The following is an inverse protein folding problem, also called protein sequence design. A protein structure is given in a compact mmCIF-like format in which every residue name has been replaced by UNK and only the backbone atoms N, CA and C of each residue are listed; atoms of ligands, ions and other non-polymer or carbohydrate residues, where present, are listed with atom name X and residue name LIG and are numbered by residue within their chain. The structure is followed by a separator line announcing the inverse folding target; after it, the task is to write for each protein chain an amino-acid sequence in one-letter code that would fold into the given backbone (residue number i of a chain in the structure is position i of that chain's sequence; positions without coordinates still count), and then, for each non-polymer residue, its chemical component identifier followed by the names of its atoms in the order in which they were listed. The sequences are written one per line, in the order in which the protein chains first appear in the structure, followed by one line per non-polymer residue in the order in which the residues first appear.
data_IF_088946343577
#
_entry.id   IF_088946343577
#
_cell.length_a   1.000
_cell.length_b   1.000
_cell.length_c   1.000
_cell.angle_alpha   90.00
_cell.angle_beta   90.00
_cell.angle_gamma   90.00
#
_symmetry.space_group_name_H-M   'P 1'
#
loop_
_entity.id
_entity.type
_entity.pdbx_description
1 polymer ?
#
# COMPACT_ATOMS: atom_id res chain seq x y z
N UNK A 1 1.98 25.43 13.07
CA UNK A 1 0.77 25.65 14.05
C UNK A 1 0.55 24.38 14.70
N UNK A 2 0.60 23.68 15.61
CA UNK A 2 0.73 22.46 16.36
C UNK A 2 -0.50 22.40 17.09
N UNK A 3 -1.34 21.07 16.15
CA UNK A 3 -3.31 20.75 16.83
C UNK A 3 -4.08 21.16 15.65
N UNK A 4 -4.00 21.63 14.12
CA UNK A 4 -5.09 21.90 13.25
C UNK A 4 -5.65 20.87 13.06
N UNK A 5 -6.42 20.50 12.63
CA UNK A 5 -7.59 19.58 12.05
C UNK A 5 -7.16 19.75 10.56
N UNK A 6 -6.65 18.88 9.96
CA UNK A 6 -5.84 18.60 8.48
C UNK A 6 -6.16 17.10 7.99
N UNK A 7 -5.22 17.56 6.23
CA UNK A 7 -5.22 16.20 6.21
C UNK A 7 -3.96 15.44 6.08
N UNK A 8 -3.44 14.60 6.40
CA UNK A 8 -2.27 13.71 5.88
C UNK A 8 -2.44 13.03 4.85
N UNK A 9 -1.38 13.52 4.00
CA UNK A 9 -1.43 12.36 2.67
C UNK A 9 0.29 11.99 2.44
N UNK A 10 0.06 10.45 2.37
CA UNK A 10 1.35 9.81 2.25
C UNK A 10 1.14 8.87 1.08
N UNK A 11 2.54 9.36 0.55
CA UNK A 11 2.88 8.26 -0.68
C UNK A 11 4.42 7.81 -0.86
N UNK A 12 4.05 6.95 -1.57
CA UNK A 12 5.14 5.17 -1.96
C UNK A 12 5.91 5.77 -2.95
N UNK A 13 6.74 4.87 -3.54
CA UNK A 13 7.21 4.88 -4.56
C UNK A 13 6.07 4.50 -5.67
N UNK A 14 6.07 4.56 -7.31
CA UNK A 14 4.94 4.03 -8.22
C UNK A 14 6.12 2.93 -9.20
N UNK A 15 7.63 3.38 -8.94
CA UNK A 15 8.02 2.86 -10.12
C UNK A 15 7.46 2.82 -11.48
N UNK A 16 7.32 1.76 -12.31
CA UNK A 16 6.45 1.65 -13.42
C UNK A 16 4.97 2.39 -13.64
N UNK A 17 4.89 2.21 -12.21
CA UNK A 17 2.83 2.45 -12.09
C UNK A 17 3.17 4.20 -12.44
N UNK A 18 4.31 4.79 -12.40
CA UNK A 18 4.15 6.75 -12.64
C UNK A 18 4.75 7.00 -11.07
N UNK A 19 4.56 8.32 -10.84
CA UNK A 19 4.82 9.26 -9.82
C UNK A 19 3.89 9.88 -8.87
N UNK A 20 3.78 8.51 -7.94
CA UNK A 20 2.55 8.70 -6.68
C UNK A 20 2.45 10.39 -6.53
N UNK A 21 3.60 11.48 -6.60
CA UNK A 21 3.25 12.72 -5.76
C UNK A 21 2.66 13.49 -6.47
N UNK A 22 2.40 13.20 -7.85
CA UNK A 22 1.54 13.98 -8.68
C UNK A 22 0.20 13.54 -8.25
N UNK A 23 -0.04 12.27 -8.15
CA UNK A 23 -1.90 11.99 -7.19
C UNK A 23 -1.80 12.84 -5.94
N UNK A 24 -0.84 13.00 -5.34
CA UNK A 24 -0.76 13.49 -4.11
C UNK A 24 -1.30 14.84 -3.85
N UNK A 25 -0.48 15.73 -4.88
CA UNK A 25 -0.95 17.15 -5.17
C UNK A 25 -1.94 17.11 -5.78
N UNK A 26 -2.61 16.49 -6.92
CA UNK A 26 -3.77 16.50 -7.57
C UNK A 26 -5.11 16.63 -5.83
N UNK A 27 -4.68 15.94 -5.15
CA UNK A 27 -5.80 15.80 -4.36
C UNK A 27 -6.46 17.54 -3.59
N UNK A 28 -5.62 18.51 -3.53
CA UNK A 28 -5.27 19.57 -2.95
C UNK A 28 -6.70 20.27 -3.82
N UNK A 29 -6.61 20.02 -5.12
CA UNK A 29 -7.67 20.95 -5.65
C UNK A 29 -8.79 20.23 -6.12
N UNK A 30 -8.95 18.69 -5.92
CA UNK A 30 -9.74 18.07 -5.71
C UNK A 30 -10.34 17.26 -4.88
N UNK A 31 -10.18 16.49 -4.05
CA UNK A 31 -11.29 15.79 -2.91
C UNK A 31 -10.74 16.43 -1.78
N UNK A 32 -9.92 16.96 -1.61
CA UNK A 32 -9.05 17.62 -0.06
C UNK A 32 -8.85 19.02 -0.81
N UNK A 33 -9.89 20.05 -1.55
CA UNK A 33 -9.70 21.17 -1.12
C UNK A 33 -10.13 21.66 -0.43
N UNK A 34 -10.57 21.58 0.63
CA UNK A 34 -11.03 22.08 1.82
C UNK A 34 -9.75 22.08 3.10
N UNK A 35 -8.77 21.16 2.70
CA UNK A 35 -7.23 21.11 3.33
C UNK A 35 -6.55 21.69 2.89
N UNK A 36 -6.61 22.10 1.70
CA UNK A 36 -5.38 23.44 0.92
C UNK A 36 -4.12 23.88 1.48
N UNK A 37 -4.24 24.53 2.85
CA UNK A 37 -4.04 25.30 3.72
C UNK A 37 -3.84 24.79 5.10
N UNK A 38 -3.71 23.24 5.39
CA UNK A 38 -3.47 22.36 6.57
C UNK A 38 -3.34 20.90 6.11
N UNK A 39 -3.06 20.69 4.93
CA UNK A 39 -2.46 18.98 4.51
C UNK A 39 -1.04 19.11 4.60
N UNK A 40 -0.65 17.84 4.51
CA UNK A 40 1.04 17.54 5.13
C UNK A 40 1.12 16.35 4.13
N UNK A 41 1.50 16.94 2.78
CA UNK A 41 2.05 15.88 1.98
C UNK A 41 3.35 15.02 2.13
N UNK A 42 4.23 13.74 2.19
CA UNK A 42 4.94 12.89 2.82
C UNK A 42 5.05 11.77 2.02
N UNK A 43 6.09 11.70 1.25
CA UNK A 43 6.95 10.11 0.92
C UNK A 43 7.29 9.43 1.79
N UNK A 44 6.77 8.52 1.54
CA UNK A 44 6.83 6.93 2.88
C UNK A 44 6.82 6.18 1.76
N UNK A 45 8.38 5.47 1.87
CA UNK A 45 8.90 4.22 1.27
C UNK A 45 9.39 3.12 2.02
N UNK A 46 9.46 3.41 3.08
CA UNK A 46 9.56 2.35 4.32
C UNK A 46 8.37 2.55 5.31
N UNK A 47 8.14 0.76 5.83
CA UNK A 47 6.83 0.72 6.97
C UNK A 47 7.55 1.59 8.13
N UNK A 48 8.72 1.70 8.80
CA UNK A 48 9.14 2.10 9.83
C UNK A 48 8.63 4.00 9.98
N UNK A 49 9.23 4.54 8.78
CA UNK A 49 8.57 5.73 8.49
C UNK A 49 7.21 5.95 8.41
N UNK A 50 6.20 5.56 7.91
CA UNK A 50 4.97 5.47 8.11
C UNK A 50 4.18 5.35 9.43
N UNK A 51 4.54 4.34 10.37
CA UNK A 51 4.31 4.47 11.82
C UNK A 51 5.04 5.60 12.45
N UNK A 52 6.00 5.80 12.24
CA UNK A 52 6.99 6.88 12.70
C UNK A 52 6.26 8.35 12.51
N UNK A 53 5.93 8.60 11.19
CA UNK A 53 5.00 9.61 11.57
C UNK A 53 3.55 10.16 11.94
N UNK A 54 2.61 8.95 12.12
CA UNK A 54 1.43 8.43 12.58
C UNK A 54 1.54 8.57 14.02
N UNK A 55 2.66 8.13 14.56
CA UNK A 55 3.11 8.44 15.95
C UNK A 55 2.93 9.94 16.56
N UNK A 56 4.00 10.99 15.88
CA UNK A 56 3.48 12.39 15.68
C UNK A 56 3.25 13.02 15.04
N UNK A 57 2.07 12.92 14.17
CA UNK A 57 1.87 14.05 13.07
C UNK A 57 1.87 15.30 13.98
N UNK A 58 2.19 16.28 13.48
CA UNK A 58 2.19 17.75 13.28
C UNK A 58 0.70 18.19 13.08
N UNK A 59 -0.19 17.38 13.18
CA UNK A 59 -1.43 18.18 12.95
C UNK A 59 -2.21 16.82 13.45
N UNK A 60 -3.76 17.45 13.63
CA UNK A 60 -5.04 16.70 13.76
C UNK A 60 -5.43 15.75 12.44
N UNK A 61 -5.33 14.19 12.40
CA UNK A 61 -5.63 14.20 11.64
C UNK A 61 -7.12 13.83 11.01
N UNK A 62 -7.76 14.46 10.05
CA UNK A 62 -9.40 14.49 9.57
C UNK A 62 -9.51 13.63 8.48
N UNK A 63 -8.70 13.42 7.50
CA UNK A 63 -8.18 12.71 6.05
C UNK A 63 -6.82 12.14 6.37
N UNK A 64 -6.53 10.65 6.19
CA UNK A 64 -5.82 9.99 5.75
C UNK A 64 -5.72 9.29 4.48
N UNK A 65 -5.04 10.01 3.42
CA UNK A 65 -4.81 9.31 2.40
C UNK A 65 -3.61 8.57 1.80
N UNK A 66 -3.61 7.44 1.51
CA UNK A 66 -2.17 6.82 1.21
C UNK A 66 -1.95 6.35 -0.43
N UNK A 67 -1.09 6.70 -1.11
CA UNK A 67 -0.81 6.18 -2.15
C UNK A 67 0.21 5.53 -2.27
N UNK A 68 0.12 3.76 -2.49
CA UNK A 68 1.08 2.94 -2.71
C UNK A 68 0.68 1.54 -3.40
N UNK A 69 1.26 0.89 -4.31
CA UNK A 69 0.58 -0.25 -4.58
C UNK A 69 0.47 -1.58 -3.57
N UNK A 70 -0.59 -1.65 -3.90
CA UNK A 70 -1.46 -2.73 -2.62
C UNK A 70 -1.77 -3.92 -3.45
N UNK A 71 -1.92 -5.08 -2.65
CA UNK A 71 -1.83 -6.83 -3.06
C UNK A 71 -2.96 -6.94 -1.73
N UNK A 72 -3.66 -7.03 -1.81
CA UNK A 72 -5.00 -8.05 -0.90
C UNK A 72 -3.95 -7.49 0.76
N UNK A 73 -3.88 -8.35 0.96
CA UNK A 73 -3.10 -8.33 2.69
C UNK A 73 -1.75 -7.63 2.75
N UNK A 74 -1.30 -6.97 2.06
CA UNK A 74 -0.03 -5.53 2.24
C UNK A 74 0.05 -4.48 1.56
N UNK A 75 0.06 -3.15 1.13
CA UNK A 75 0.16 -2.22 1.33
C UNK A 75 2.42 -2.07 0.74
N UNK A 76 2.36 -1.53 -0.19
CA UNK A 76 3.78 -2.12 -1.27
C UNK A 76 4.60 -0.37 -1.19
N UNK A 77 4.97 0.29 -0.46
CA UNK A 77 5.35 1.64 -0.21
C UNK A 77 6.37 2.07 -1.01
N UNK A 78 7.36 0.75 -1.03
CA UNK A 78 8.67 1.04 -1.68
C UNK A 78 8.67 0.13 -2.55
N UNK A 79 7.65 0.40 -4.15
CA UNK A 79 7.51 -0.42 -4.80
C UNK A 79 8.33 0.36 -5.84
N UNK A 80 9.57 -1.04 -6.64
CA UNK A 80 10.43 -0.96 -7.38
C UNK A 80 11.72 -0.47 -7.15
N UNK A 81 11.44 -0.39 -5.50
CA UNK A 81 13.09 0.27 -4.74
C UNK A 81 13.82 -0.73 -5.02
N UNK A 82 14.97 -0.54 -5.58
CA UNK A 82 16.02 -1.91 -6.14
C UNK A 82 17.10 -1.83 -4.93
N UNK A 83 17.16 -1.38 -3.91
CA UNK A 83 17.50 -2.00 -2.72
C UNK A 83 17.17 -3.04 -1.96
N UNK A 84 15.83 -2.53 -2.01
CA UNK A 84 14.57 -3.71 -1.29
C UNK A 84 14.37 -4.95 -2.27
N UNK A 85 14.76 -4.53 -3.49
CA UNK A 85 14.16 -5.78 -4.40
C UNK A 85 15.96 -6.43 -3.88
N UNK A 86 16.59 -6.18 -4.04
CA UNK A 86 18.33 -6.92 -3.82
C UNK A 86 18.10 -7.44 -2.68
N UNK A 87 17.72 -7.31 -1.73
CA UNK A 87 17.32 -7.69 0.21
C UNK A 87 16.75 -9.22 -0.46
N UNK A 88 15.47 -8.37 -0.91
CA UNK A 88 14.35 -9.42 -0.98
C UNK A 88 15.28 -10.60 -1.88
N UNK A 89 16.13 -10.18 -2.48
CA UNK A 89 16.88 -11.32 -3.83
C UNK A 89 17.59 -12.16 -3.04
N UNK A 90 18.32 -11.90 -2.42
CA UNK A 90 18.90 -12.59 -1.47
C UNK A 90 18.63 -13.18 -0.28
N UNK A 91 18.01 -13.12 0.27
CA UNK A 91 16.59 -14.05 1.03
C UNK A 91 16.08 -14.71 0.47
N UNK A 92 15.49 -14.91 -0.85
CA UNK A 92 15.18 -15.69 -1.70
C UNK A 92 16.27 -16.75 -2.24
N UNK A 93 17.27 -16.26 -2.41
CA UNK A 93 18.43 -17.27 -2.61
C UNK A 93 19.18 -17.96 -2.05
N UNK A 94 18.84 -17.54 -0.68
CA UNK A 94 19.60 -18.27 0.24
C UNK A 94 18.44 -19.30 0.58
N UNK A 95 17.31 -19.36 0.45
CA UNK A 95 16.47 -20.30 0.49
C UNK A 95 16.52 -21.36 -0.57
N UNK A 96 16.80 -20.86 -2.01
CA UNK A 96 16.62 -21.87 -2.92
C UNK A 96 18.45 -22.80 -2.29
N UNK A 97 18.82 -22.28 -2.05
CA UNK A 97 20.43 -22.79 -1.65
C UNK A 97 20.41 -23.86 -0.60
N UNK A 98 20.02 -23.75 0.30
CA UNK A 98 20.09 -24.30 2.02
C UNK A 98 19.58 -25.93 1.49
N UNK A 99 18.76 -26.17 0.50
CA UNK A 99 18.07 -27.32 0.37
C UNK A 99 17.09 -27.84 1.75
N UNK A 100 16.74 -26.85 2.64
CA UNK A 100 15.98 -27.09 4.00
C UNK A 100 14.54 -26.68 3.28
N UNK A 101 13.36 -26.68 3.23
CA UNK A 101 12.40 -26.26 2.96
C UNK A 101 11.86 -25.50 3.69
N UNK A 102 12.62 -24.87 4.93
CA UNK A 102 11.94 -23.64 5.84
C UNK A 102 13.04 -23.21 5.99
N UNK A 103 14.39 -23.04 5.39
CA UNK A 103 15.38 -21.96 5.90
C UNK A 103 15.03 -20.73 6.21
N UNK A 104 14.12 -19.99 5.07
CA UNK A 104 13.43 -19.07 5.32
C UNK A 104 12.26 -18.87 6.43
N UNK A 105 12.39 -17.84 7.27
CA UNK A 105 10.71 -17.93 7.85
C UNK A 105 9.79 -16.97 7.64
N UNK A 106 8.90 -16.97 8.47
CA UNK A 106 7.70 -15.57 8.46
C UNK A 106 8.60 -14.39 8.77
N UNK A 107 9.23 -14.48 9.99
CA UNK A 107 9.73 -13.31 10.54
C UNK A 107 10.87 -12.66 9.95
N UNK A 108 11.85 -13.65 9.02
CA UNK A 108 12.68 -13.38 7.86
C UNK A 108 12.05 -12.39 6.92
N UNK A 109 10.96 -13.13 6.11
CA UNK A 109 10.05 -12.27 5.18
C UNK A 109 9.56 -11.16 5.76
N UNK A 110 8.95 -11.13 6.88
CA UNK A 110 8.12 -9.72 7.45
C UNK A 110 9.27 -9.19 8.08
N UNK A 111 11.08 -8.70 8.27
CA UNK A 111 11.70 -8.20 8.57
C UNK A 111 12.63 -7.82 7.30
N UNK A 112 12.90 -8.23 6.42
CA UNK A 112 12.92 -8.40 4.75
C UNK A 112 12.28 -7.13 4.26
N UNK A 113 10.86 -7.19 4.14
CA UNK A 113 10.09 -6.56 3.35
C UNK A 113 9.84 -5.37 3.99
N UNK A 114 10.83 -4.64 4.31
CA UNK A 114 10.41 -2.65 4.75
C UNK A 114 9.45 -2.06 3.84
N UNK A 115 9.93 -2.12 2.43
CA UNK A 115 8.64 -1.40 1.96
C UNK A 115 7.36 -1.65 2.30
N UNK A 116 6.98 -2.74 2.51
CA UNK A 116 5.72 -3.05 3.03
C UNK A 116 5.48 -2.70 4.30
N UNK A 117 3.79 -2.96 4.21
CA UNK A 117 2.97 -2.59 5.31
C UNK A 117 2.18 -4.06 5.18
N UNK A 118 2.67 -5.14 5.79
CA UNK A 118 1.04 -6.43 5.61
C UNK A 118 0.25 -6.41 7.00
N UNK A 119 -1.00 -6.70 6.63
CA UNK A 119 -2.20 -7.09 7.89
C UNK A 119 -1.68 -7.57 9.26
N UNK A 120 -0.44 -8.28 8.93
CA UNK A 120 0.27 -8.98 10.13
C UNK A 120 0.90 -8.03 10.56
N UNK A 121 1.39 -7.13 10.25
CA UNK A 121 2.52 -5.53 10.93
C UNK A 121 1.59 -5.14 11.57
N UNK A 122 0.04 -5.16 11.27
CA UNK A 122 -1.16 -4.21 12.28
C UNK A 122 -1.24 -4.85 13.38
N UNK A 123 -1.32 -5.87 13.78
CA UNK A 123 -1.56 -6.87 14.65
C UNK A 123 0.19 -7.66 15.76
N UNK A 124 1.02 -6.84 15.51
CA UNK A 124 2.29 -7.66 16.05
C UNK A 124 2.92 -6.47 16.73
N UNK A 125 3.66 -6.77 17.27
CA UNK A 125 5.40 -5.93 18.05
C UNK A 125 5.91 -5.74 16.43
N UNK A 126 6.69 -4.85 16.48
CA UNK A 126 6.36 -3.53 17.41
C UNK A 126 5.27 -2.51 17.19
N UNK A 127 4.50 -2.39 16.30
CA UNK A 127 3.45 -1.73 15.57
C UNK A 127 2.08 -2.15 16.14
N UNK A 128 1.91 -2.96 16.53
CA UNK A 128 0.76 -2.85 18.13
C UNK A 128 0.68 -2.20 19.07
N UNK A 129 2.10 -1.93 19.40
CA UNK A 129 2.25 -1.20 20.53
C UNK A 129 1.84 0.64 20.58
N UNK A 130 1.97 0.90 19.32
CA UNK A 130 1.79 2.00 19.11
C UNK A 130 -0.01 2.61 18.57
N UNK A 131 -1.19 1.19 18.64
CA UNK A 131 -1.78 1.78 18.11
C UNK A 131 -2.69 2.71 18.98
N UNK A 132 -2.73 2.86 19.98
CA UNK A 132 -3.39 3.97 21.00
C UNK A 132 -3.14 5.70 20.69
N UNK A 133 -1.91 5.48 20.86
CA UNK A 133 -1.17 6.92 20.75
C UNK A 133 -1.14 7.07 18.80
N UNK A 134 -1.38 6.09 17.97
CA UNK A 134 -2.04 6.78 16.15
C UNK A 134 -2.69 6.76 16.22
N UNK A 135 -3.86 5.85 17.35
CA UNK A 135 -5.52 6.55 17.17
C UNK A 135 -5.77 7.93 17.59
N UNK A 136 -5.27 8.36 18.71
CA UNK A 136 -5.46 9.10 19.04
C UNK A 136 -5.27 10.89 18.21
N UNK A 137 -4.18 10.69 17.25
CA UNK A 137 -3.87 11.31 16.65
C UNK A 137 -4.93 11.79 15.20
N UNK A 138 -6.09 10.82 15.38
CA UNK A 138 -7.38 10.99 14.24
C UNK A 138 -8.32 11.58 14.99
N UNK A 139 -9.33 12.40 14.79
CA UNK A 139 -10.47 12.96 14.59
C UNK A 139 -11.45 11.69 14.62
N UNK A 140 -12.49 11.60 15.67
CA UNK A 140 -13.43 10.38 15.71
C UNK A 140 -14.16 10.67 14.25
N UNK A 141 -14.13 11.49 13.35
CA UNK A 141 -15.09 10.97 12.12
C UNK A 141 -14.02 11.16 11.28
N UNK A 142 -12.67 10.98 11.83
CA UNK A 142 -11.32 10.57 10.17
C UNK A 142 -11.79 9.43 9.57
N UNK A 143 -11.32 10.25 8.00
CA UNK A 143 -11.76 8.67 7.06
C UNK A 143 -10.13 8.55 6.38
N UNK A 144 -10.04 7.45 5.97
CA UNK A 144 -8.33 7.07 5.58
C UNK A 144 -8.84 5.95 4.19
N UNK A 145 -8.09 6.52 2.85
CA UNK A 145 -8.45 5.80 1.53
C UNK A 145 -7.14 5.53 1.30
N UNK A 146 -7.16 4.07 0.87
CA UNK A 146 -6.13 3.53 0.19
C UNK A 146 -6.13 3.25 -1.59
N UNK A 147 -5.41 4.34 -2.01
CA UNK A 147 -5.34 4.98 -3.68
C UNK A 147 -4.72 3.12 -4.38
N UNK A 148 -4.28 2.28 -3.67
CA UNK A 148 -3.36 1.46 -4.07
C UNK A 148 -4.73 0.13 -4.73
N UNK A 149 -4.26 0.04 -5.60
CA UNK A 149 -5.44 -1.14 -6.38
C UNK A 149 -5.14 -2.52 -5.48
N UNK A 150 -6.41 -2.87 -5.71
CA UNK A 150 -6.66 -4.37 -4.72
C UNK A 150 -6.65 -4.08 -2.76
N UNK A 151 -6.58 -3.09 -2.45
CA UNK A 151 -6.30 -2.90 -1.07
C UNK A 151 -7.47 -3.39 -0.44
N UNK A 152 -8.97 -3.68 -1.06
CA UNK A 152 -9.74 -4.17 -0.76
C UNK A 152 -10.08 -5.69 -1.06
N UNK A 153 -8.81 -6.36 -1.79
CA UNK A 153 -9.11 -7.66 -1.64
C UNK A 153 -8.96 -8.94 -0.54
N UNK A 154 -9.83 -9.22 0.30
CA UNK A 154 -9.65 -10.04 1.34
C UNK A 154 -9.23 -11.67 0.73
N UNK A 155 -8.80 -12.68 1.80
CA UNK A 155 -8.78 -14.18 1.81
C UNK A 155 -7.31 -14.09 0.58
N UNK A 156 -6.30 -13.46 1.14
CA UNK A 156 -5.31 -13.18 0.15
C UNK A 156 -4.43 -14.45 0.92
N UNK A 157 -3.93 -15.18 -0.35
CA UNK A 157 -2.71 -16.11 0.40
C UNK A 157 -1.67 -15.88 -0.84
N UNK A 158 -0.64 -15.42 -0.25
CA UNK A 158 0.90 -15.60 -1.12
C UNK A 158 0.77 -17.13 -1.64
N UNK A 159 1.96 -17.02 -2.47
CA UNK A 159 2.27 -17.99 -3.38
C UNK A 159 3.29 -18.11 -3.99
N UNK A 160 4.51 -19.00 -4.10
CA UNK A 160 5.52 -18.98 -4.87
C UNK A 160 5.46 -20.22 -6.12
N UNK A 161 6.88 -19.53 -6.75
CA UNK A 161 6.80 -20.23 -8.11
C UNK A 161 7.00 -21.75 -8.14
N UNK A 162 6.08 -22.61 -8.98
CA UNK A 162 6.58 -23.99 -8.87
C UNK A 162 7.95 -24.33 -10.15
N UNK A 163 6.89 -23.77 -11.12
CA UNK A 163 7.99 -23.29 -12.36
C UNK A 163 7.25 -22.01 -13.45
N UNK A 164 7.98 -21.53 -14.03
CA UNK A 164 7.22 -20.37 -15.13
C UNK A 164 5.41 -20.25 -15.57
N UNK A 165 4.65 -19.44 -14.71
CA UNK A 165 3.60 -19.07 -14.80
C UNK A 165 2.95 -20.21 -13.72
N UNK A 166 3.25 -21.05 -12.80
CA UNK A 166 3.02 -21.90 -12.10
C UNK A 166 3.11 -21.74 -10.69
N UNK A 167 2.30 -21.16 -9.38
CA UNK A 167 2.47 -20.93 -8.29
C UNK A 167 1.82 -21.98 -7.66
N UNK A 168 2.15 -21.70 -6.43
CA UNK A 168 1.26 -22.85 -5.68
C UNK A 168 1.13 -22.09 -4.14
N UNK A 169 0.13 -21.97 -3.25
CA UNK A 169 -0.23 -21.76 -2.01
C UNK A 169 0.11 -22.78 -0.64
N UNK A 170 0.02 -24.25 -1.45
CA UNK A 170 0.22 -25.08 -0.44
C UNK A 170 1.82 -25.38 0.03
N UNK A 171 1.49 -25.38 1.37
CA UNK A 171 2.55 -25.19 2.21
C UNK A 171 3.77 -26.45 1.95
N UNK A 172 2.93 -27.63 1.90
CA UNK A 172 3.63 -28.80 1.43
C UNK A 172 4.11 -28.77 -0.06
N UNK A 173 3.42 -28.41 -0.99
CA UNK A 173 4.12 -28.48 -2.25
C UNK A 173 5.39 -28.06 -2.47
N UNK A 174 6.43 -28.82 -3.20
CA UNK A 174 7.75 -28.32 -3.57
C UNK A 174 7.69 -27.06 -4.47
N UNK A 175 8.34 -26.06 -3.86
CA UNK A 175 8.52 -24.59 -5.22
C UNK A 175 9.95 -24.40 -5.52
N UNK A 176 10.38 -23.41 -6.28
CA UNK A 176 11.61 -23.08 -6.33
C UNK A 176 12.25 -22.25 -5.44
N UNK A 177 11.67 -21.55 -4.05
CA UNK A 177 11.95 -21.30 -3.12
C UNK A 177 10.72 -21.51 -2.44
N UNK A 178 10.74 -21.21 -0.78
CA UNK A 178 10.29 -20.28 -0.11
C UNK A 178 10.43 -19.42 0.79
N UNK A 179 9.35 -18.29 0.39
CA UNK A 179 9.67 -17.00 0.67
C UNK A 179 7.94 -16.08 0.73
N UNK A 180 7.44 -16.08 -0.69
CA UNK A 180 6.31 -15.44 0.32
C UNK A 180 5.40 -16.40 0.67
N UNK A 181 5.28 -17.38 0.67
CA UNK A 181 4.31 -18.37 1.24
C UNK A 181 4.51 -18.56 2.90
N UNK A 182 5.85 -18.08 3.23
CA UNK A 182 5.72 -18.16 4.64
C UNK A 182 5.30 -16.72 5.25
N UNK A 183 4.70 -16.08 4.45
CA UNK A 183 3.41 -15.28 5.03
C UNK A 183 2.47 -15.64 5.17
N UNK A 184 2.21 -16.78 5.25
CA UNK A 184 0.38 -17.40 5.01
C UNK A 184 0.51 -18.21 6.66
N UNK A 185 1.94 -18.52 7.15
CA UNK A 185 1.74 -19.35 8.55
C UNK A 185 1.09 -18.32 9.82
N UNK A 186 0.59 -17.01 9.40
CA UNK A 186 -0.10 -16.66 10.64
C UNK A 186 -0.97 -15.64 9.30
N UNK A 187 -2.15 -15.26 10.57
CA UNK A 187 -3.03 -14.86 10.34
C UNK A 187 -4.19 -14.62 8.92
N UNK A 188 -4.07 -16.24 9.08
CA UNK A 188 -5.20 -16.40 8.17
C UNK A 188 -6.91 -16.98 8.15
N UNK A 189 -7.44 -16.53 7.34
CA UNK A 189 -7.55 -16.15 6.01
C UNK A 189 -6.92 -14.91 6.48
N UNK A 190 -6.06 -14.12 5.16
CA UNK A 190 -5.92 -12.47 5.34
C UNK A 190 -7.03 -11.60 5.48
N UNK A 191 -7.28 -10.70 6.08
CA UNK A 191 -7.97 -9.37 5.88
C UNK A 191 -7.51 -8.92 4.61
N UNK A 192 -8.15 -8.30 3.83
CA UNK A 192 -7.84 -6.88 3.13
C UNK A 192 -7.42 -5.77 3.81
N UNK A 193 -6.21 -5.56 3.70
CA UNK A 193 -5.23 -4.20 4.50
C UNK A 193 -5.95 -3.05 5.02
N UNK A 194 -7.06 -2.76 3.62
CA UNK A 194 -8.10 -1.18 4.38
C UNK A 194 -8.61 -1.96 4.80
N UNK A 195 -9.36 -3.10 5.60
CA UNK A 195 -9.86 -3.78 6.97
C UNK A 195 -9.31 -3.79 8.15
N UNK A 196 -7.90 -4.48 7.63
CA UNK A 196 -6.62 -4.20 8.86
C UNK A 196 -6.29 -2.88 9.43
N UNK A 197 -6.43 -1.56 8.45
CA UNK A 197 -5.98 -0.73 8.59
C UNK A 197 -7.88 -0.08 9.21
N UNK A 198 -8.69 -0.23 8.61
CA UNK A 198 -9.82 -0.20 9.63
C UNK A 198 -9.71 -0.65 10.78
N UNK A 199 -9.46 -1.91 11.26
CA UNK A 199 -9.45 -1.82 12.79
C UNK A 199 -8.02 -1.48 13.37
N UNK A 200 -7.14 -1.25 12.82
CA UNK A 200 -5.80 -1.16 13.73
C UNK A 200 -6.21 0.85 14.09
N UNK A 201 -6.59 1.43 12.89
CA UNK A 201 -6.99 3.11 13.46
C UNK A 201 -8.22 3.13 14.45
N UNK A 202 -9.31 2.03 14.11
CA UNK A 202 -10.44 2.16 14.56
C UNK A 202 -11.10 2.97 13.83
N UNK A 203 -11.06 3.86 12.62
CA UNK A 203 -11.52 4.80 11.34
C UNK A 203 -12.24 3.69 10.26
N UNK A 204 -13.16 4.77 9.58
CA UNK A 204 -13.49 4.11 8.35
C UNK A 204 -12.64 3.90 7.38
N UNK A 205 -11.83 2.61 6.54
CA UNK A 205 -11.48 2.91 5.92
C UNK A 205 -11.61 2.62 4.33
N UNK A 206 -11.16 3.37 3.42
CA UNK A 206 -11.83 2.91 1.87
C UNK A 206 -10.94 1.84 1.15
N UNK A 207 -11.15 0.96 0.75
CA UNK A 207 -10.09 0.12 -0.15
C UNK A 207 -10.61 0.01 -1.79
N UNK A 208 -9.22 0.56 -2.55
CA UNK A 208 -10.05 -0.23 -3.72
C UNK A 208 -10.05 -1.40 -4.22
N UNK A 209 -11.06 -1.96 -4.43
CA UNK A 209 -10.95 -3.47 -5.49
C UNK A 209 -10.41 -3.13 -6.48
N UNK A 210 -10.45 -2.63 -7.13
CA UNK A 210 -9.44 -3.36 -8.67
C UNK A 210 -8.32 -2.04 -8.81
N UNK A 211 -7.54 -1.51 -9.68
CA UNK A 211 -6.88 -0.81 -10.54
C UNK A 211 -7.86 1.06 -10.14
N UNK A 212 -7.28 1.66 -9.15
CA UNK A 212 -7.22 3.16 -9.01
C UNK A 212 -7.80 3.63 -10.80
N UNK A 213 -8.91 4.47 -10.82
CA UNK A 213 -8.64 4.85 -12.40
C UNK A 213 -7.81 6.35 -12.15
N UNK A 214 -6.70 6.52 -12.85
CA UNK A 214 -5.70 6.93 -13.33
C UNK A 214 -6.07 7.35 -14.43
N UNK A 215 -6.41 8.53 -14.82
CA UNK A 215 -6.63 9.65 -15.84
C UNK A 215 -5.59 9.96 -16.54
N UNK A 216 -5.31 10.38 -17.82
CA UNK A 216 -4.04 11.04 -18.49
C UNK A 216 -4.46 12.10 -19.55
N UNK A 217 -4.01 13.10 -19.63
CA UNK A 217 -4.67 14.03 -20.59
C UNK A 217 -3.54 14.11 -21.64
N UNK A 218 -4.26 13.51 -22.87
CA UNK A 218 -4.03 13.17 -24.05
C UNK A 218 -5.08 13.56 -25.60
N UNK A 219 -4.06 14.36 -26.06
CA UNK A 219 -4.90 14.94 -27.26
C UNK A 219 -6.33 15.88 -26.61
N UNK A 220 -5.78 16.58 -25.62
CA UNK A 220 -6.95 17.33 -25.20
C UNK A 220 -8.22 16.58 -24.49
N UNK A 221 -7.94 15.40 -24.09
CA UNK A 221 -8.82 14.53 -23.44
C UNK A 221 -8.40 13.66 -22.71
N UNK A 222 -9.13 13.84 -21.58
CA UNK A 222 -8.48 12.70 -20.02
C UNK A 222 -9.11 11.30 -20.53
N UNK A 223 -8.27 10.44 -21.26
CA UNK A 223 -8.56 8.77 -21.27
C UNK A 223 -8.00 8.09 -19.98
N UNK A 224 -8.81 6.66 -19.79
CA UNK A 224 -8.18 6.19 -18.91
C UNK A 224 -6.72 5.42 -19.12
N UNK A 225 -5.77 5.35 -18.13
CA UNK A 225 -4.09 4.68 -17.82
C UNK A 225 -4.04 3.76 -19.01
N UNK A 226 -4.95 2.61 -18.78
CA UNK A 226 -4.78 1.33 -19.74
C UNK A 226 -5.15 1.99 -21.32
N UNK A 227 -6.09 2.72 -21.80
CA UNK A 227 -6.35 3.09 -23.00
C UNK A 227 -5.11 3.93 -23.53
N UNK A 228 -4.39 4.61 -22.64
CA UNK A 228 -3.28 5.34 -23.04
C UNK A 228 -2.32 4.94 -23.24
N UNK A 229 -1.95 3.48 -22.29
CA UNK A 229 -0.97 2.57 -23.09
C UNK A 229 -0.77 1.73 -23.93
N UNK A 230 -1.99 1.19 -24.22
CA UNK A 230 -2.87 0.77 -25.32
C UNK A 230 -2.47 1.07 -26.07
N UNK A 231 -2.53 2.77 -26.56
CA UNK A 231 -2.40 3.46 -27.49
C UNK A 231 -0.98 3.76 -28.06
N UNK A 232 0.20 4.12 -26.90
CA UNK A 232 0.94 4.87 -26.77
C UNK A 232 2.59 3.77 -26.69
N UNK A 233 2.35 2.69 -26.17
CA UNK A 233 2.78 1.85 -25.51
C UNK A 233 3.90 2.28 -24.29
N UNK A 234 3.40 3.40 -23.91
CA UNK A 234 3.58 4.29 -22.57
C UNK A 234 3.11 4.06 -21.09
N UNK A 235 3.63 3.80 -19.54
CA UNK A 235 2.38 3.64 -18.73
C UNK A 235 2.12 5.21 -18.41
N UNK A 236 2.99 6.45 -18.69
CA UNK A 236 2.46 7.52 -18.24
C UNK A 236 2.97 8.47 -18.79
N UNK A 237 2.92 9.96 -18.86
CA UNK A 237 3.37 11.24 -19.32
C UNK A 237 4.18 11.46 -18.91
N UNK A 238 4.55 11.28 -17.36
CA UNK A 238 5.56 11.46 -16.72
C UNK A 238 5.13 13.54 -16.02
N UNK A 239 4.29 14.39 -16.39
CA UNK A 239 3.72 15.63 -16.04
C UNK A 239 2.72 15.76 -14.80
N UNK A 240 2.84 16.06 -14.08
CA UNK A 240 1.41 16.26 -13.37
C UNK A 240 0.03 16.90 -14.16
N UNK A 241 0.35 18.20 -14.85
CA UNK A 241 -0.76 18.86 -15.22
C UNK A 241 -1.47 17.64 -16.00
N UNK A 242 -1.13 16.70 -16.75
CA UNK A 242 -1.65 15.75 -17.68
C UNK A 242 -1.95 14.45 -17.27
N UNK A 243 -1.44 14.49 -15.67
CA UNK A 243 -2.05 13.46 -14.98
C UNK A 243 -3.03 13.91 -13.80
N UNK A 244 -4.52 12.97 -13.30
CA UNK A 244 -5.59 13.37 -12.63
C UNK A 244 -6.12 11.99 -12.13
N UNK A 245 -6.44 11.96 -11.07
CA UNK A 245 -6.95 10.84 -10.60
C UNK A 245 -8.74 10.76 -11.00
N UNK A 246 -9.54 10.15 -10.88
CA UNK A 246 -10.80 9.74 -11.27
C UNK A 246 -11.91 9.04 -10.09
N UNK A 247 -11.56 9.71 -8.97
CA UNK A 247 -12.23 8.88 -7.93
C UNK A 247 -13.51 8.49 -8.06
N UNK A 248 -14.69 8.68 -8.63
CA UNK A 248 -15.77 8.76 -9.51
C UNK A 248 -15.69 7.44 -10.05
N UNK A 249 -14.70 6.90 -10.80
CA UNK A 249 -14.58 5.77 -11.25
C UNK A 249 -14.04 4.32 -10.46
N UNK A 250 -13.16 4.96 -9.68
CA UNK A 250 -12.77 3.95 -9.27
C UNK A 250 -13.58 3.28 -8.27
N UNK A 251 -13.57 1.60 -7.86
CA UNK A 251 -14.55 0.88 -6.99
C UNK A 251 -13.81 0.98 -5.95
N UNK A 252 -13.92 1.62 -4.56
CA UNK A 252 -14.15 1.77 -3.44
C UNK A 252 -14.65 0.76 -2.60
N UNK A 253 -14.17 0.31 -1.88
CA UNK A 253 -15.17 -0.31 -0.80
C UNK A 253 -14.94 -0.01 0.47
N UNK A 254 -15.73 0.20 1.42
CA UNK A 254 -15.65 0.99 2.58
C UNK A 254 -15.55 0.09 3.90
N UNK A 255 -14.93 -0.19 4.53
CA UNK A 255 -14.24 -0.82 5.68
C UNK A 255 -14.81 -0.24 6.97
N UNK A 256 -15.72 -0.41 7.62
CA UNK A 256 -15.56 -0.07 9.20
C UNK A 256 -14.92 -1.58 10.08
N UNK A 257 -14.72 -0.24 11.14
CA UNK A 257 -13.72 -1.04 11.82
C UNK A 257 -15.15 -2.49 12.94
N UNK A 258 -13.76 -3.77 13.03
CA UNK A 258 -14.82 -4.55 13.79
C UNK A 258 -14.43 -5.21 15.25
#
# INVERSE_FOLDING_TARGET
MPNQRGALIMYGRGAELGNFKFFADDLLTTELKEYKNNALIKKVERRDDFFNLLINPNIIIRELHIYSHSIGGGLFLGYGDQDLATERLREINKSTRSKSPNSTSYQTVLATEQGTIFTDDLIRHPFSDYRDEIRSAFTPDAKIKIWGCNSGVSDWNYSDPIKPGVYTTNPSEQAEYYYWRALNEFNIPKPSIAQALANYFQRTTYGAGSGSNIQILYKSRWIASDVFLKTTGRRSVGEADVLRLAPEKGDYNEYKPQ
#
